data_IF_812802977359
#
_entry.id   IF_812802977359
#
_cell.length_a   1.000
_cell.length_b   1.000
_cell.length_c   1.000
_cell.angle_alpha   90.00
_cell.angle_beta   90.00
_cell.angle_gamma   90.00
#
_symmetry.space_group_name_H-M   'P 1'
#
loop_
_entity.id
_entity.type
_entity.pdbx_description
1 polymer ?
#
# COMPACT_ATOMS: atom_id res chain seq x y z
N UNK A 1 -24.20 2.87 -17.90
CA UNK A 1 -24.34 4.49 -17.69
C UNK A 1 -25.76 4.47 -18.22
N UNK A 2 -26.57 5.58 -17.33
CA UNK A 2 -27.88 5.49 -16.78
C UNK A 2 -27.50 7.31 -17.88
N UNK A 3 -29.20 7.78 -18.58
CA UNK A 3 -29.16 8.46 -19.26
C UNK A 3 -29.90 9.55 -18.47
N UNK A 4 -29.29 10.77 -18.38
CA UNK A 4 -29.92 12.00 -17.69
C UNK A 4 -31.57 12.48 -18.36
N UNK A 5 -32.45 13.05 -17.85
CA UNK A 5 -34.00 13.27 -18.59
C UNK A 5 -33.23 15.02 -18.51
N UNK A 6 -32.37 16.03 -18.43
CA UNK A 6 -31.95 17.06 -18.82
C UNK A 6 -31.21 17.28 -19.93
N UNK A 7 -30.69 16.46 -20.53
CA UNK A 7 -29.84 16.32 -21.48
C UNK A 7 -28.47 17.05 -21.92
N UNK A 8 -27.57 17.08 -20.69
CA UNK A 8 -26.58 17.35 -19.81
C UNK A 8 -25.75 16.11 -19.72
N UNK A 9 -25.19 15.64 -20.62
CA UNK A 9 -24.01 14.43 -20.47
C UNK A 9 -24.16 13.67 -19.15
N UNK A 10 -22.96 12.87 -19.69
CA UNK A 10 -23.04 11.38 -18.90
C UNK A 10 -22.46 11.76 -16.85
N UNK A 11 -22.90 11.24 -15.93
CA UNK A 11 -22.15 11.21 -15.19
C UNK A 11 -21.62 10.00 -14.75
N UNK A 12 -20.05 10.52 -14.51
CA UNK A 12 -19.62 9.26 -13.84
C UNK A 12 -19.98 8.89 -12.57
N UNK A 13 -20.97 7.48 -12.48
CA UNK A 13 -20.93 7.43 -11.12
C UNK A 13 -20.10 6.28 -10.37
N UNK A 14 -19.81 6.66 -9.47
CA UNK A 14 -18.55 5.93 -8.82
C UNK A 14 -19.65 4.82 -8.21
N UNK A 15 -19.37 3.97 -8.75
CA UNK A 15 -19.76 2.53 -7.62
C UNK A 15 -19.06 2.52 -6.59
N UNK A 16 -19.51 2.52 -5.25
CA UNK A 16 -18.79 2.05 -4.31
C UNK A 16 -19.86 0.67 -4.01
N UNK A 17 -19.23 -0.44 -3.76
CA UNK A 17 -20.42 -1.35 -3.39
C UNK A 17 -20.95 -0.86 -2.33
N UNK A 18 -22.39 -0.69 -1.93
CA UNK A 18 -23.30 -0.86 -0.79
C UNK A 18 -22.89 -1.91 0.22
N UNK A 19 -22.87 -1.59 1.32
CA UNK A 19 -24.29 -0.87 2.22
C UNK A 19 -23.89 -0.32 3.26
N UNK A 20 -22.64 0.62 3.70
CA UNK A 20 -22.74 1.75 3.93
C UNK A 20 -21.51 2.88 3.35
N UNK A 21 -22.44 3.32 1.87
CA UNK A 21 -21.40 4.16 1.16
C UNK A 21 -21.60 5.70 2.08
N UNK A 22 -20.69 6.37 1.55
CA UNK A 22 -20.94 7.93 2.34
C UNK A 22 -22.21 8.00 1.61
N UNK A 23 -22.56 9.09 2.50
CA UNK A 23 -24.10 9.51 2.39
C UNK A 23 -24.21 11.09 1.21
N UNK A 24 -24.85 10.37 0.37
CA UNK A 24 -25.03 11.40 -0.90
C UNK A 24 -24.18 12.74 -0.97
N UNK A 25 -23.11 13.32 -1.47
CA UNK A 25 -22.51 14.42 -0.88
C UNK A 25 -21.56 14.37 -0.35
N UNK A 26 -21.12 13.37 0.32
CA UNK A 26 -19.83 13.91 1.32
C UNK A 26 -18.34 13.21 0.73
N UNK A 27 -17.61 14.40 0.84
CA UNK A 27 -16.09 13.73 0.17
C UNK A 27 -15.10 12.08 0.77
N UNK A 28 -15.20 11.75 0.24
CA UNK A 28 -14.32 10.53 0.77
C UNK A 28 -12.70 10.80 0.95
N UNK A 29 -12.07 10.49 1.29
CA UNK A 29 -10.58 10.49 1.84
C UNK A 29 -10.10 9.47 0.63
N UNK A 30 -9.25 9.38 -0.26
CA UNK A 30 -8.73 8.16 -0.94
C UNK A 30 -7.61 7.57 -0.75
N UNK A 31 -7.10 6.94 -0.53
CA UNK A 31 -5.41 7.11 -0.90
C UNK A 31 -4.66 6.21 -2.29
N UNK A 32 -4.05 7.38 -2.48
CA UNK A 32 -3.27 6.73 -4.18
C UNK A 32 -2.40 5.79 -3.79
N UNK A 33 -2.61 4.41 -3.86
CA UNK A 33 -1.65 3.66 -4.46
C UNK A 33 -0.96 3.19 -5.42
N UNK A 34 0.11 3.55 -6.22
CA UNK A 34 0.93 3.89 -7.07
C UNK A 34 2.56 3.28 -6.64
N UNK A 35 2.76 1.71 -6.46
CA UNK A 35 3.77 1.32 -5.96
C UNK A 35 5.22 1.57 -6.95
N UNK A 36 5.24 1.22 -8.01
CA UNK A 36 6.17 1.43 -9.21
C UNK A 36 5.96 2.65 -9.88
N UNK A 37 5.21 4.12 -9.89
CA UNK A 37 4.71 5.01 -10.20
C UNK A 37 5.14 4.95 -11.52
N UNK A 38 4.32 3.83 -12.57
CA UNK A 38 3.61 4.06 -13.53
C UNK A 38 2.18 4.56 -13.81
N UNK A 39 1.65 5.07 -13.03
CA UNK A 39 0.24 5.48 -13.34
C UNK A 39 -0.96 4.44 -13.32
N UNK A 40 -0.42 3.49 -13.05
CA UNK A 40 -1.45 2.41 -13.00
C UNK A 40 -1.93 2.05 -11.52
N UNK A 41 -2.64 3.26 -11.02
CA UNK A 41 -3.02 3.53 -9.68
C UNK A 41 -4.38 2.88 -9.09
N UNK A 42 -3.75 2.33 -7.61
CA UNK A 42 -5.84 2.16 -7.63
C UNK A 42 -5.46 3.15 -6.13
N UNK A 43 -7.09 3.43 -6.11
CA UNK A 43 -7.78 4.60 -5.25
C UNK A 43 -8.57 3.40 -4.15
N UNK A 44 -7.68 3.65 -3.09
CA UNK A 44 -7.98 2.61 -1.80
C UNK A 44 -8.99 3.75 -0.75
N UNK A 45 -10.38 3.28 -0.55
CA UNK A 45 -10.65 3.70 0.22
C UNK A 45 -10.79 3.23 1.72
N UNK A 46 -8.75 3.75 2.12
CA UNK A 46 -8.40 3.00 3.91
C UNK A 46 -9.35 3.38 4.46
N UNK A 47 -10.35 4.36 4.74
CA UNK A 47 -11.05 4.88 5.91
C UNK A 47 -12.22 3.99 5.86
N UNK A 48 -13.44 3.92 4.82
CA UNK A 48 -14.25 2.74 4.92
C UNK A 48 -13.49 1.36 5.26
N UNK A 49 -12.24 0.90 5.36
CA UNK A 49 -12.01 -0.46 5.41
C UNK A 49 -11.91 -0.63 7.23
N UNK A 50 -11.23 0.55 7.33
CA UNK A 50 -11.08 0.51 9.19
C UNK A 50 -12.16 0.48 9.48
N UNK A 51 -13.33 1.18 9.06
CA UNK A 51 -15.19 0.98 9.48
C UNK A 51 -15.35 -0.68 9.78
N UNK A 52 -15.27 -0.83 8.54
CA UNK A 52 -15.68 -2.01 8.36
C UNK A 52 -15.13 -3.19 8.88
N UNK A 53 -13.80 -3.26 9.08
CA UNK A 53 -13.29 -4.31 9.92
C UNK A 53 -12.68 -4.05 11.40
N UNK A 54 -13.24 -3.03 11.96
CA UNK A 54 -14.02 -2.67 13.31
C UNK A 54 -12.86 -1.51 13.86
N UNK A 55 -12.15 -0.73 12.98
CA UNK A 55 -11.23 0.42 13.21
C UNK A 55 -9.97 -0.18 13.81
N UNK A 56 -9.29 0.96 14.64
CA UNK A 56 -7.93 0.81 14.48
C UNK A 56 -7.39 -0.76 15.51
N UNK A 57 -8.15 -1.77 15.91
CA UNK A 57 -7.40 -2.87 16.17
C UNK A 57 -7.25 -3.92 14.84
N UNK A 58 -8.10 -3.28 13.50
CA UNK A 58 -7.97 -4.35 12.47
C UNK A 58 -6.69 -3.69 12.01
N UNK A 59 -5.69 -2.85 11.96
CA UNK A 59 -4.65 -2.70 11.72
C UNK A 59 -3.86 -3.87 11.04
N UNK A 60 -3.52 -4.63 11.55
CA UNK A 60 -2.96 -5.57 11.44
C UNK A 60 -3.20 -7.05 10.80
N UNK A 61 -4.72 -6.49 10.28
CA UNK A 61 -5.16 -7.34 9.06
C UNK A 61 -4.78 -6.93 7.84
N UNK A 62 -3.74 -5.98 7.65
CA UNK A 62 -3.06 -5.53 6.88
C UNK A 62 -1.54 -4.86 6.86
N UNK A 63 -1.24 -4.08 7.85
CA UNK A 63 0.30 -4.31 7.94
C UNK A 63 0.48 -4.98 9.14
N UNK A 64 0.79 -6.55 8.65
CA UNK A 64 1.01 -7.83 8.84
C UNK A 64 2.31 -7.42 9.68
N UNK A 65 3.22 -6.13 9.24
CA UNK A 65 4.61 -6.22 9.78
C UNK A 65 5.00 -4.58 9.89
N UNK A 66 5.89 -3.91 10.31
CA UNK A 66 6.43 -2.58 10.31
C UNK A 66 8.04 -2.55 10.66
N UNK A 67 8.27 -1.18 10.24
CA UNK A 67 10.06 -1.26 10.21
C UNK A 67 9.98 -0.75 11.71
N UNK A 68 11.08 -1.44 12.25
CA UNK A 68 11.64 -0.99 13.60
C UNK A 68 10.73 0.75 14.22
N UNK A 69 10.37 0.67 15.47
CA UNK A 69 10.36 2.24 15.80
C UNK A 69 8.87 2.93 14.74
N UNK A 70 8.21 2.37 13.86
CA UNK A 70 7.46 2.78 12.70
C UNK A 70 6.07 1.94 12.94
N UNK A 71 5.00 2.45 12.37
CA UNK A 71 3.89 1.90 12.87
C UNK A 71 2.68 2.32 11.59
N UNK A 72 2.33 1.10 11.03
CA UNK A 72 1.51 0.83 9.85
C UNK A 72 2.53 1.25 8.69
N UNK A 73 3.80 0.50 8.51
CA UNK A 73 4.60 0.35 7.40
C UNK A 73 3.92 0.62 6.32
N UNK A 74 4.15 1.90 5.61
CA UNK A 74 3.78 1.36 4.15
C UNK A 74 4.48 -0.03 3.25
N UNK A 75 3.92 -0.38 2.02
CA UNK A 75 3.76 -1.50 1.82
C UNK A 75 5.20 -1.55 1.23
N UNK A 76 5.60 -0.44 0.30
CA UNK A 76 6.60 -0.58 -0.84
C UNK A 76 7.50 -0.41 0.06
N UNK A 77 7.90 0.00 1.21
CA UNK A 77 9.25 -0.03 1.98
C UNK A 77 9.62 -1.08 1.98
N UNK A 78 9.07 -2.63 2.16
CA UNK A 78 9.49 -4.14 2.59
C UNK A 78 9.27 -4.46 0.84
N UNK A 79 8.10 -4.50 0.05
CA UNK A 79 7.63 -4.72 -1.81
C UNK A 79 8.40 -3.68 -2.12
N UNK A 80 9.67 -3.83 -1.98
CA UNK A 80 10.22 -2.61 -3.25
C UNK A 80 10.31 -2.81 -4.67
N UNK A 81 10.18 -3.82 -5.27
CA UNK A 81 10.25 -4.26 -6.62
C UNK A 81 8.85 -4.63 -6.55
N UNK A 82 8.67 -4.50 -8.33
CA UNK A 82 6.88 -4.46 -8.55
C UNK A 82 7.05 -6.13 -8.79
N UNK A 83 7.87 -7.07 -8.97
CA UNK A 83 7.86 -7.94 -9.64
C UNK A 83 8.72 -8.92 -8.79
N UNK A 84 9.30 -8.79 -8.85
CA UNK A 84 10.76 -9.22 -8.18
C UNK A 84 11.35 -9.15 -6.53
N UNK A 85 11.18 -11.05 -5.75
CA UNK A 85 11.35 -10.54 -4.51
C UNK A 85 12.12 -9.46 -3.84
N UNK A 86 12.51 -8.95 -2.96
CA UNK A 86 13.20 -7.87 -2.33
C UNK A 86 13.74 -8.57 -1.20
N UNK A 87 15.20 -8.33 -1.01
CA UNK A 87 15.63 -8.51 0.22
C UNK A 87 15.22 -7.87 1.62
N UNK A 88 14.69 -8.00 2.20
CA UNK A 88 14.42 -7.20 3.30
C UNK A 88 15.77 -6.57 4.06
N UNK A 89 16.54 -7.44 4.57
CA UNK A 89 18.13 -6.90 4.59
C UNK A 89 18.92 -6.10 4.29
N UNK A 90 19.65 -5.54 4.51
CA UNK A 90 20.21 -4.41 4.10
C UNK A 90 21.41 -4.54 4.83
N UNK A 91 22.70 -5.25 4.52
CA UNK A 91 24.25 -5.46 5.21
C UNK A 91 24.56 -3.73 5.63
N UNK A 92 24.73 -3.26 4.08
CA UNK A 92 25.63 -2.43 4.15
C UNK A 92 25.10 -0.99 5.06
N UNK A 93 23.70 -0.82 5.46
CA UNK A 93 23.05 -0.43 6.22
C UNK A 93 23.08 -0.66 7.87
N UNK A 94 23.38 -1.77 8.29
CA UNK A 94 23.39 -2.09 9.50
C UNK A 94 24.89 -1.96 9.70
N UNK A 95 25.88 -2.49 8.77
CA UNK A 95 27.28 -1.89 8.83
C UNK A 95 27.60 -0.33 9.61
N UNK A 96 27.08 0.53 8.67
CA UNK A 96 27.13 2.06 9.00
C UNK A 96 26.58 1.83 10.44
N UNK A 97 25.39 1.24 10.68
CA UNK A 97 24.62 1.88 12.36
C UNK A 97 24.94 1.24 13.17
N UNK A 98 25.97 0.45 13.01
CA UNK A 98 26.70 -0.19 13.84
C UNK A 98 28.07 0.08 13.85
N UNK A 99 28.56 1.16 13.97
CA UNK A 99 29.54 1.87 13.67
C UNK A 99 31.08 1.38 12.69
N UNK A 100 30.37 0.73 11.69
CA UNK A 100 31.60 0.16 10.49
C UNK A 100 31.60 -1.39 10.93
N UNK A 101 33.02 -1.51 10.80
CA UNK A 101 33.59 -2.60 10.94
C UNK A 101 33.89 -3.40 12.50
N UNK A 102 33.50 -1.93 13.41
CA UNK A 102 33.37 -2.27 14.79
C UNK A 102 32.39 -3.18 15.73
N UNK A 103 31.20 -3.14 14.87
CA UNK A 103 29.86 -3.85 14.60
C UNK A 103 29.73 -5.03 14.38
N UNK A 104 30.61 -5.58 13.46
CA UNK A 104 30.24 -6.84 12.70
C UNK A 104 30.11 -8.14 13.68
N UNK A 105 30.67 -7.91 15.04
CA UNK A 105 30.52 -8.74 16.25
C UNK A 105 28.72 -8.86 17.07
N UNK A 106 28.33 -7.65 16.64
CA UNK A 106 26.77 -7.98 16.82
C UNK A 106 25.92 -8.89 16.18
N UNK A 107 26.63 -9.07 14.59
CA UNK A 107 25.65 -9.85 13.53
C UNK A 107 26.42 -10.91 13.75
N UNK A 108 27.54 -10.85 13.76
CA UNK A 108 28.51 -11.88 13.99
C UNK A 108 29.70 -12.76 14.84
N UNK A 109 28.53 -12.94 16.08
CA UNK A 109 29.35 -13.58 17.33
C UNK A 109 30.92 -14.45 17.30
N UNK A 110 30.43 -15.38 16.43
CA UNK A 110 31.60 -15.77 16.16
C UNK A 110 32.67 -15.12 15.00
N UNK A 111 34.04 -15.07 15.23
CA UNK A 111 35.29 -14.91 14.57
C UNK A 111 36.06 -16.18 13.64
N UNK A 112 35.51 -17.06 14.04
CA UNK A 112 35.48 -18.42 13.63
C UNK A 112 34.60 -19.47 12.57
N UNK A 113 35.23 -19.71 11.42
CA UNK A 113 33.73 -20.13 10.30
C UNK A 113 33.07 -18.90 9.48
N UNK A 114 32.46 -19.55 8.80
CA UNK A 114 31.90 -18.59 7.36
C UNK A 114 30.02 -17.98 8.01
N UNK A 115 31.23 -16.61 7.83
CA UNK A 115 30.00 -15.60 7.89
C UNK A 115 28.33 -15.90 7.08
N UNK A 116 27.32 -16.55 7.89
CA UNK A 116 26.34 -16.88 6.68
C UNK A 116 25.13 -16.45 7.26
N UNK A 117 24.07 -16.35 6.76
CA UNK A 117 22.72 -16.02 7.06
C UNK A 117 22.27 -17.39 8.57
N UNK A 118 22.73 -18.62 8.42
CA UNK A 118 22.66 -19.44 9.44
C UNK A 118 23.23 -19.02 10.76
N UNK A 119 23.92 -18.49 10.48
CA UNK A 119 25.17 -18.70 11.77
C UNK A 119 25.49 -16.88 12.52
N UNK A 120 24.79 -16.46 11.55
CA UNK A 120 24.19 -14.72 11.80
C UNK A 120 23.38 -14.21 13.00
N UNK A 121 23.15 -13.52 14.10
CA UNK A 121 22.26 -13.18 15.21
C UNK A 121 21.08 -13.01 14.24
N UNK A 122 19.79 -13.58 14.77
CA UNK A 122 18.84 -13.30 14.51
C UNK A 122 17.74 -11.89 14.16
N UNK A 123 17.05 -11.55 13.43
CA UNK A 123 17.27 -10.25 13.70
C UNK A 123 15.77 -9.41 14.69
N UNK A 124 15.24 -10.71 15.04
CA UNK A 124 14.49 -10.62 16.51
C UNK A 124 15.04 -10.27 17.60
N UNK A 125 16.51 -10.57 17.79
CA UNK A 125 17.04 -10.05 19.05
C UNK A 125 17.31 -9.06 19.60
N UNK A 126 17.71 -8.00 18.27
CA UNK A 126 18.20 -6.64 18.10
C UNK A 126 16.26 -5.61 17.69
N UNK A 127 15.46 -5.94 17.01
CA UNK A 127 14.23 -5.73 16.57
C UNK A 127 13.26 -6.69 17.15
N UNK A 128 12.77 -5.91 18.35
CA UNK A 128 11.30 -6.33 18.39
C UNK A 128 10.44 -6.04 18.10
N UNK A 129 9.94 -6.90 16.85
CA UNK A 129 8.44 -6.41 16.63
C UNK A 129 7.65 -7.18 17.42
N UNK A 130 6.53 -6.74 17.66
CA UNK A 130 4.93 -7.79 17.78
C UNK A 130 4.68 -7.18 16.66
N UNK A 131 4.10 -8.66 15.80
CA UNK A 131 2.89 -8.03 14.85
C UNK A 131 2.05 -7.88 15.49
N UNK A 132 1.14 -7.21 14.81
CA UNK A 132 -0.21 -6.29 15.35
C UNK A 132 -0.96 -7.89 15.32
N UNK A 133 -1.80 -8.09 16.36
CA UNK A 133 -2.54 -8.98 16.69
C UNK A 133 -3.20 -9.41 15.73
N UNK A 134 -3.61 -10.62 15.29
CA UNK A 134 -4.31 -11.47 14.53
C UNK A 134 -4.12 -10.88 13.02
N UNK A 135 -2.63 -11.16 12.16
CA UNK A 135 -2.57 -10.43 10.87
C UNK A 135 -3.28 -11.93 9.99
N UNK A 136 -3.88 -11.17 9.01
CA UNK A 136 -4.43 -11.92 8.05
C UNK A 136 -3.24 -13.27 7.24
N UNK A 137 -2.42 -12.48 6.94
CA UNK A 137 -1.28 -12.40 6.07
C UNK A 137 -0.39 -13.37 7.30
N UNK A 138 0.19 -14.71 7.00
CA UNK A 138 1.44 -15.51 7.56
C UNK A 138 2.16 -14.84 7.43
N UNK A 139 3.79 -14.29 7.92
CA UNK A 139 4.72 -14.45 7.39
C UNK A 139 5.69 -15.21 6.91
N UNK A 140 6.51 -15.37 6.15
CA UNK A 140 7.45 -16.58 6.01
C UNK A 140 8.13 -16.88 7.73
N UNK A 141 8.26 -17.94 8.21
CA UNK A 141 9.17 -18.50 9.26
C UNK A 141 10.69 -18.43 8.99
N UNK A 142 10.81 -18.21 7.58
CA UNK A 142 12.32 -17.75 7.21
C UNK A 142 12.89 -16.61 7.51
N UNK A 143 13.45 -16.71 8.41
CA UNK A 143 14.46 -15.61 9.39
C UNK A 143 14.95 -14.65 8.15
N UNK A 144 14.94 -14.67 6.99
CA UNK A 144 15.62 -14.13 6.25
C UNK A 144 15.09 -14.38 4.62
N UNK A 145 13.76 -14.49 4.87
CA UNK A 145 12.93 -14.41 3.22
C UNK A 145 13.08 -13.18 3.15
N UNK A 146 13.22 -13.40 1.32
CA UNK A 146 12.50 -11.86 0.83
C UNK A 146 11.13 -11.83 1.02
N UNK A 147 10.98 -10.00 1.22
CA UNK A 147 9.42 -9.94 0.54
C UNK A 147 9.46 -10.32 -0.61
N UNK A 148 8.17 -10.68 -1.35
CA UNK A 148 7.70 -11.17 -2.67
C UNK A 148 7.54 -9.32 -3.23
N UNK A 149 7.24 -9.68 -4.80
CA UNK A 149 7.02 -8.45 -5.55
C UNK A 149 5.80 -7.55 -5.04
N UNK A 150 6.17 -6.80 -5.28
CA UNK A 150 4.64 -5.75 -4.42
C UNK A 150 3.15 -5.97 -5.10
N UNK A 151 3.45 -6.57 -6.50
CA UNK A 151 2.32 -6.80 -7.21
C UNK A 151 1.58 -8.34 -6.51
N UNK A 152 2.48 -9.18 -6.30
CA UNK A 152 1.63 -10.52 -5.54
C UNK A 152 1.82 -10.70 -4.11
N UNK A 153 2.71 -9.30 -3.47
CA UNK A 153 1.81 -8.66 -1.97
C UNK A 153 0.63 -8.27 -1.90
N UNK A 154 -0.15 -7.35 -3.05
CA UNK A 154 -1.07 -7.07 -2.76
C UNK A 154 -1.71 -7.26 -3.26
N UNK A 155 -1.93 -8.29 -4.61
CA UNK A 155 -3.13 -9.19 -5.05
C UNK A 155 -2.78 -10.46 -4.36
N UNK A 156 -2.11 -10.76 -3.50
CA UNK A 156 -2.23 -12.28 -2.51
C UNK A 156 -2.55 -11.41 -1.02
N UNK A 157 -2.81 -10.09 -0.44
CA UNK A 157 -3.58 -9.68 0.22
C UNK A 157 -5.09 -9.63 0.19
N UNK A 158 -5.18 -8.64 -0.85
CA UNK A 158 -6.40 -8.14 -1.26
C UNK A 158 -7.34 -8.80 -1.88
N UNK A 159 -6.78 -10.10 -3.07
CA UNK A 159 -7.90 -10.53 -3.66
C UNK A 159 -7.97 -11.65 -2.44
N UNK A 160 -7.12 -12.09 -2.12
CA UNK A 160 -7.62 -13.63 -1.44
C UNK A 160 -8.66 -13.15 0.00
N UNK A 161 -8.24 -12.03 0.38
CA UNK A 161 -9.62 -11.64 1.21
C UNK A 161 -10.62 -11.53 0.68
N UNK A 162 -10.91 -10.71 -0.42
CA UNK A 162 -11.79 -10.22 -0.72
C UNK A 162 -12.56 -11.75 -1.65
N UNK A 163 -12.02 -12.92 -1.53
CA UNK A 163 -12.62 -14.07 -2.01
C UNK A 163 -13.11 -14.77 -0.97
N UNK A 164 -12.18 -14.69 0.27
CA UNK A 164 -12.73 -15.37 1.16
C UNK A 164 -14.41 -14.21 1.95
N UNK A 165 -13.95 -12.97 2.00
CA UNK A 165 -15.76 -12.36 1.88
C UNK A 165 -17.17 -13.15 1.14
N UNK A 166 -16.30 -13.24 -0.12
CA UNK A 166 -17.52 -13.56 -1.29
C UNK A 166 -17.93 -15.36 -1.09
N UNK A 167 -16.93 -16.01 -0.46
CA UNK A 167 -17.51 -16.92 -0.35
C UNK A 167 -18.04 -17.13 1.38
N UNK A 168 -17.49 -16.70 2.09
CA UNK A 168 -18.45 -16.47 3.48
C UNK A 168 -19.94 -15.39 3.60
N UNK A 169 -20.21 -14.77 2.42
CA UNK A 169 -21.20 -13.92 2.77
C UNK A 169 -21.37 -13.43 1.44
N UNK A 170 -22.03 -13.95 0.52
CA UNK A 170 -22.27 -13.94 -0.87
C UNK A 170 -23.17 -12.50 -0.79
N UNK A 171 -24.34 -12.63 -0.18
CA UNK A 171 -25.15 -12.05 -0.29
C UNK A 171 -24.47 -10.30 0.54
N UNK A 172 -23.92 -10.56 0.59
CA UNK A 172 -23.25 -9.03 1.69
C UNK A 172 -22.21 -8.10 0.51
N UNK A 173 -21.76 -9.03 -0.37
CA UNK A 173 -20.53 -8.58 -1.08
C UNK A 173 -20.88 -8.59 -2.33
N UNK A 174 -20.15 -7.91 -3.35
CA UNK A 174 -20.61 -7.60 -4.80
C UNK A 174 -19.83 -9.24 -5.65
N UNK A 175 -20.55 -9.49 -6.38
CA UNK A 175 -20.15 -10.94 -7.28
C UNK A 175 -18.88 -10.51 -8.13
N UNK A 176 -18.75 -9.21 -8.17
CA UNK A 176 -17.11 -8.69 -9.29
C UNK A 176 -15.70 -8.13 -7.87
N UNK A 177 -16.20 -8.39 -6.30
CA UNK A 177 -15.53 -7.65 -5.28
C UNK A 177 -13.75 -7.82 -5.59
N UNK A 178 -13.39 -9.34 -5.88
CA UNK A 178 -11.94 -10.10 -6.43
C UNK A 178 -11.96 -10.03 -7.93
N UNK A 179 -12.73 -9.16 -8.80
CA UNK A 179 -12.56 -9.05 -10.15
C UNK A 179 -11.31 -7.60 -10.17
N UNK A 180 -10.21 -7.54 -11.36
CA UNK A 180 -9.19 -6.73 -11.44
C UNK A 180 -10.00 -5.58 -11.61
N UNK A 181 -11.14 -5.05 -12.00
CA UNK A 181 -11.59 -3.66 -12.73
C UNK A 181 -12.69 -3.23 -11.69
N UNK A 182 -12.25 -4.11 -9.98
CA UNK A 182 -12.71 -3.32 -9.28
C UNK A 182 -11.84 -1.94 -8.31
N UNK A 183 -10.75 -2.45 -8.14
CA UNK A 183 -9.25 -2.15 -8.10
C UNK A 183 -9.06 -1.06 -9.12
N UNK A 184 -8.75 -1.75 -9.82
CA UNK A 184 -8.12 -0.89 -11.52
C UNK A 184 -9.18 -0.35 -12.07
N UNK A 185 -9.26 0.79 -12.27
CA UNK A 185 -9.77 1.26 -13.52
C UNK A 185 -8.85 2.46 -14.29
N UNK A 186 -9.34 1.50 -15.55
CA UNK A 186 -8.07 1.79 -17.02
C UNK A 186 -8.27 3.75 -17.28
N UNK A 187 -10.12 3.94 -17.09
CA UNK A 187 -10.30 5.28 -17.06
C UNK A 187 -10.01 6.69 -16.34
N UNK A 188 -9.98 6.00 -14.71
CA UNK A 188 -9.35 6.40 -13.76
C UNK A 188 -8.31 7.30 -13.89
N UNK A 189 -6.95 6.27 -14.15
CA UNK A 189 -5.54 6.65 -14.57
C UNK A 189 -5.64 7.73 -15.80
N UNK A 190 -6.69 7.69 -16.41
CA UNK A 190 -6.32 8.76 -17.25
C UNK A 190 -7.03 10.15 -16.50
N UNK A 191 -7.96 10.08 -15.97
CA UNK A 191 -8.49 11.10 -15.50
C UNK A 191 -7.64 11.73 -13.80
N UNK A 192 -7.11 11.25 -13.54
CA UNK A 192 -5.49 11.05 -12.70
C UNK A 192 -4.85 12.00 -13.68
N UNK A 193 -4.36 11.68 -14.82
CA UNK A 193 -3.32 12.18 -15.42
C UNK A 193 -3.87 13.72 -15.75
N UNK A 194 -5.43 14.07 -15.73
CA UNK A 194 -5.99 15.42 -16.04
C UNK A 194 -5.76 15.78 -15.23
N UNK A 195 -6.03 15.50 -13.90
CA UNK A 195 -6.53 16.22 -12.21
C UNK A 195 -4.33 16.89 -12.03
N UNK A 196 -3.62 16.18 -12.29
CA UNK A 196 -2.14 16.29 -12.13
C UNK A 196 -2.18 17.40 -12.05
N UNK A 197 -1.68 18.28 -11.17
CA UNK A 197 -0.87 19.98 -10.90
C UNK A 197 -0.27 19.98 -12.44
N UNK A 198 -0.97 20.67 -12.75
CA UNK A 198 0.28 21.33 -14.00
C UNK A 198 1.22 21.95 -13.76
N UNK A 199 1.92 22.61 -14.25
CA UNK A 199 2.97 23.30 -14.66
C UNK A 199 2.63 24.48 -13.93
N UNK A 200 3.34 25.23 -13.24
CA UNK A 200 2.58 26.58 -12.62
C UNK A 200 2.62 27.87 -13.89
N UNK A 201 1.83 28.13 -14.17
CA UNK A 201 1.23 28.77 -15.43
C UNK A 201 2.10 30.15 -15.63
N UNK A 202 3.12 30.64 -16.22
CA UNK A 202 3.72 31.71 -16.36
C UNK A 202 2.62 33.06 -16.71
N UNK A 203 1.85 33.24 -16.02
CA UNK A 203 0.83 34.25 -15.99
C UNK A 203 1.66 35.43 -16.13
N UNK A 204 2.22 35.87 -17.15
CA UNK A 204 2.50 37.27 -17.53
C UNK A 204 1.62 38.16 -17.02
N UNK A 205 2.22 38.98 -15.94
CA UNK A 205 1.72 40.08 -15.54
C UNK A 205 1.69 41.28 -16.53
N UNK A 206 0.10 41.32 -17.65
CA UNK A 206 0.71 42.84 -18.49
C UNK A 206 0.17 43.39 -17.49
N UNK A 207 0.57 44.49 -17.03
CA UNK A 207 0.77 45.88 -16.71
C UNK A 207 0.04 46.45 -17.52
N UNK A 208 -1.74 46.89 -17.14
CA UNK A 208 -2.30 48.16 -17.62
C UNK A 208 -1.56 49.19 -16.97
N UNK A 209 -1.07 50.28 -18.13
CA UNK A 209 -0.48 51.56 -18.06
C UNK A 209 -1.98 52.12 -17.98
N UNK A 210 -2.27 52.69 -16.97
CA UNK A 210 -3.08 54.06 -16.63
C UNK A 210 -2.16 54.86 -17.53
N UNK A 211 -3.61 55.25 -19.11
CA UNK A 211 -3.17 57.08 -19.13
C UNK A 211 -3.62 58.26 -18.51
N UNK A 212 -3.85 59.07 -18.15
CA UNK A 212 -3.47 60.33 -17.47
C UNK A 212 -3.41 61.47 -18.66
#
# INVERSE_FOLDING_TARGET
LVPRGDGRGNRPVLAVGQNDGPREGQPVRLTLIDGNRNGEAVLFDHEGHLQRLGGDPSCGVCHHRNMPLDQNTSCTRCHRDMYEPTRLFDHSTHVEALEGNRGCIECHPSSEGAKTYETATACAECHWDQPPPGPIIRTSDSRWAAAPGYMDAMHGLCIACHEEQRKESPESYPASLDRCDTCHDADRTRRLILLAPGPPSTRKRETVKDER
#
